data_IF_790807390805
#
_entry.id   IF_790807390805
#
_cell.length_a   1.000
_cell.length_b   1.000
_cell.length_c   1.000
_cell.angle_alpha   90.00
_cell.angle_beta   90.00
_cell.angle_gamma   90.00
#
_symmetry.space_group_name_H-M   'P 1'
#
loop_
_entity.id
_entity.type
_entity.pdbx_description
1 polymer ?
#
# COMPACT_ATOMS: atom_id res chain seq x y z
N UNK A 1 -9.05 11.31 -25.62
CA UNK A 1 -9.05 11.65 -27.17
C UNK A 1 -7.92 12.17 -27.74
N UNK A 2 -8.08 12.33 -28.84
CA UNK A 2 -6.86 12.67 -29.57
C UNK A 2 -6.21 13.80 -29.30
N UNK A 3 -6.60 14.49 -28.27
CA UNK A 3 -6.51 16.13 -28.02
C UNK A 3 -6.24 16.00 -26.16
N UNK A 4 -6.33 15.35 -26.00
CA UNK A 4 -5.82 14.70 -24.34
C UNK A 4 -4.04 14.76 -24.08
N UNK A 5 -3.85 15.70 -23.19
CA UNK A 5 -2.34 15.46 -22.31
C UNK A 5 -2.13 14.39 -21.77
N UNK A 6 -1.50 13.45 -22.27
CA UNK A 6 -0.91 12.11 -22.10
C UNK A 6 0.23 12.69 -20.51
N UNK A 7 0.06 11.44 -19.47
CA UNK A 7 1.12 11.53 -18.05
C UNK A 7 0.63 12.86 -17.57
N UNK A 8 1.54 11.94 -16.15
CA UNK A 8 1.70 13.50 -15.24
C UNK A 8 3.10 12.55 -14.09
N UNK A 9 3.51 14.06 -13.84
CA UNK A 9 4.46 13.20 -12.51
C UNK A 9 4.15 14.16 -11.33
N UNK A 10 4.39 13.25 -10.67
CA UNK A 10 3.79 13.03 -9.01
C UNK A 10 5.69 13.54 -8.13
N UNK A 11 5.57 14.09 -7.31
CA UNK A 11 6.56 13.60 -6.16
C UNK A 11 6.35 14.56 -4.79
N UNK A 12 7.51 14.25 -4.29
CA UNK A 12 6.62 14.94 -2.73
C UNK A 12 8.81 14.42 -1.56
N UNK A 13 8.16 15.51 -0.75
CA UNK A 13 9.21 15.38 0.01
C UNK A 13 8.90 15.60 1.37
N UNK A 14 9.85 14.72 2.35
CA UNK A 14 8.61 14.79 3.59
C UNK A 14 9.05 15.99 4.42
N UNK A 15 8.10 16.34 5.15
CA UNK A 15 7.99 18.08 5.67
C UNK A 15 7.97 18.95 4.85
N UNK A 16 7.68 18.80 3.33
CA UNK A 16 7.00 19.86 2.44
C UNK A 16 5.70 19.11 2.27
N UNK A 17 5.19 17.88 1.70
CA UNK A 17 4.40 17.47 0.92
C UNK A 17 4.39 16.65 0.10
N UNK A 18 3.47 16.59 -0.83
CA UNK A 18 3.18 15.57 -2.28
C UNK A 18 2.31 16.34 -2.89
N UNK A 19 2.87 16.28 -4.29
CA UNK A 19 2.30 17.59 -5.13
C UNK A 19 1.82 15.99 -6.47
N UNK A 20 1.05 16.89 -7.36
CA UNK A 20 0.39 16.32 -8.57
C UNK A 20 -0.41 15.55 -8.66
N UNK A 21 -1.25 15.26 -7.84
CA UNK A 21 -2.61 14.75 -7.61
C UNK A 21 -3.66 15.69 -6.66
N UNK A 22 -4.75 15.40 -6.40
CA UNK A 22 -5.83 15.71 -6.22
C UNK A 22 -5.68 14.66 -4.69
N UNK A 23 -5.66 15.26 -3.63
CA UNK A 23 -6.24 14.33 -2.18
C UNK A 23 -7.39 13.99 -2.22
N UNK A 24 -8.01 13.09 -1.52
CA UNK A 24 -9.00 12.37 -1.44
C UNK A 24 -9.06 11.22 -0.73
N UNK A 25 -10.03 11.46 0.10
CA UNK A 25 -10.42 10.24 1.40
C UNK A 25 -11.52 8.89 0.26
N UNK A 26 -11.48 8.23 1.11
CA UNK A 26 -12.61 7.13 0.92
C UNK A 26 -13.87 7.35 1.66
N UNK A 27 -15.22 6.87 0.87
CA UNK A 27 -16.30 7.47 1.66
C UNK A 27 -16.39 6.76 3.35
N UNK A 28 -16.53 7.15 4.00
CA UNK A 28 -16.78 7.01 5.56
C UNK A 28 -17.17 5.26 5.61
N UNK A 29 -16.80 5.13 6.42
CA UNK A 29 -17.40 3.25 6.58
C UNK A 29 -17.38 2.03 5.68
N UNK A 30 -16.32 2.29 4.87
CA UNK A 30 -15.93 1.19 3.52
C UNK A 30 -14.71 0.96 3.28
N UNK A 31 -14.74 -0.33 3.45
CA UNK A 31 -13.36 -0.92 3.62
C UNK A 31 -13.18 -1.50 1.81
N UNK A 32 -12.69 -0.27 1.10
CA UNK A 32 -12.01 -1.61 0.39
C UNK A 32 -10.84 -1.42 -0.42
N UNK A 33 -10.27 -3.12 -0.49
CA UNK A 33 -9.37 -3.03 -0.27
C UNK A 33 -8.37 -3.58 -2.04
N UNK A 34 -7.32 -2.61 -2.09
CA UNK A 34 -6.42 -2.98 -3.45
C UNK A 34 -5.21 -3.74 -3.40
N UNK A 35 -4.96 -4.66 -3.99
CA UNK A 35 -3.91 -6.14 -3.69
C UNK A 35 -3.54 -6.53 -4.98
N UNK A 36 -2.64 -7.18 -5.24
CA UNK A 36 -2.19 -7.74 -6.47
C UNK A 36 -3.17 -8.36 -7.98
N UNK A 37 -2.99 -7.93 -8.90
CA UNK A 37 -3.47 -8.10 -9.50
C UNK A 37 -2.93 -9.88 -10.23
N UNK A 38 -1.51 -10.11 -10.23
CA UNK A 38 -1.04 -11.37 -10.93
C UNK A 38 -0.18 -12.32 -9.99
N UNK A 39 0.27 -11.83 -9.10
CA UNK A 39 1.01 -12.69 -7.70
C UNK A 39 -0.20 -12.90 -6.46
N UNK A 40 -1.39 -13.65 -6.85
CA UNK A 40 -1.87 -13.88 -5.59
C UNK A 40 -1.50 -14.96 -5.22
N UNK A 41 -1.94 -15.28 -4.01
CA UNK A 41 -1.74 -16.37 -3.13
C UNK A 41 -2.21 -16.88 -1.86
N UNK A 42 -2.65 -17.63 -1.31
CA UNK A 42 -3.81 -18.45 -0.35
C UNK A 42 -3.50 -17.14 0.92
N UNK A 43 -1.74 -17.15 1.54
CA UNK A 43 -1.67 -15.88 2.54
C UNK A 43 -2.37 -14.36 2.21
N UNK A 44 -2.56 -14.05 0.76
CA UNK A 44 -2.28 -12.51 0.20
C UNK A 44 -4.14 -12.77 0.79
N UNK A 45 -4.66 -13.40 -0.02
CA UNK A 45 -6.36 -14.03 0.00
C UNK A 45 -6.76 -13.91 1.50
N UNK A 46 -6.24 -14.94 2.43
CA UNK A 46 -6.93 -15.05 3.86
C UNK A 46 -6.54 -13.36 4.43
N UNK A 47 -5.39 -13.06 4.27
CA UNK A 47 -5.13 -11.86 4.88
C UNK A 47 -5.93 -10.59 4.30
N UNK A 48 -6.51 -10.44 3.01
CA UNK A 48 -7.60 -9.49 2.50
C UNK A 48 -8.75 -9.84 3.12
N UNK A 49 -9.12 -11.07 3.33
CA UNK A 49 -10.21 -11.35 4.26
C UNK A 49 -10.81 -11.04 6.05
N UNK A 50 -9.18 -10.81 6.45
CA UNK A 50 -9.38 -10.98 7.15
C UNK A 50 -9.91 -8.97 7.48
N UNK A 51 -9.58 -8.34 6.72
CA UNK A 51 -9.80 -6.55 6.73
C UNK A 51 -11.50 -6.59 6.97
N UNK A 52 -11.93 -7.42 6.42
CA UNK A 52 -13.38 -7.33 6.34
C UNK A 52 -13.95 -5.96 5.23
N UNK A 53 -13.75 -6.74 3.91
CA UNK A 53 -13.69 -5.29 2.71
C UNK A 53 -15.04 -5.70 2.07
N UNK A 54 -15.67 -4.47 1.95
CA UNK A 54 -16.68 -3.89 1.21
C UNK A 54 -16.73 -4.32 0.12
N UNK A 55 -15.11 -4.30 -0.91
CA UNK A 55 -14.49 -4.53 -1.95
C UNK A 55 -13.37 -4.68 -2.20
N UNK A 56 -12.54 -5.53 -3.33
CA UNK A 56 -11.47 -6.00 -3.59
C UNK A 56 -10.97 -5.41 -4.59
N UNK A 57 -10.06 -4.54 -4.91
CA UNK A 57 -9.40 -4.16 -6.51
C UNK A 57 -8.34 -5.09 -6.36
N UNK A 58 -8.23 -5.50 -7.83
CA UNK A 58 -6.95 -6.16 -7.97
C UNK A 58 -6.79 -5.59 -9.32
N UNK A 59 -4.95 -5.12 -8.77
CA UNK A 59 -4.63 -4.13 -9.47
C UNK A 59 -2.71 -4.82 -9.79
N UNK A 60 -2.03 -3.79 -10.70
CA UNK A 60 -0.89 -4.15 -11.22
C UNK A 60 -0.33 -2.99 -11.00
N UNK A 61 1.36 -2.89 -10.03
CA UNK A 61 1.95 -1.77 -9.84
C UNK A 61 1.84 -1.39 -8.23
N UNK A 62 2.84 -1.41 -7.71
CA UNK A 62 2.66 -0.70 -6.39
C UNK A 62 2.50 0.56 -6.41
N UNK A 63 3.51 1.50 -6.69
CA UNK A 63 3.04 2.71 -7.48
C UNK A 63 1.15 3.26 -7.21
N UNK A 64 0.81 2.74 -8.48
CA UNK A 64 -0.75 2.58 -8.69
C UNK A 64 -1.36 2.23 -7.51
N UNK A 65 -1.03 1.67 -6.71
CA UNK A 65 -1.74 1.26 -5.43
C UNK A 65 -1.70 1.99 -4.47
N UNK A 66 -0.81 3.34 -4.38
CA UNK A 66 -0.35 4.16 -3.51
C UNK A 66 -1.65 5.33 -4.26
N UNK A 67 -1.40 5.49 -5.67
CA UNK A 67 -2.23 6.11 -6.45
C UNK A 67 -4.05 6.13 -5.87
N UNK A 68 -3.67 4.71 -5.76
CA UNK A 68 -5.48 4.40 -5.61
C UNK A 68 -5.85 4.87 -4.01
N UNK A 69 -4.50 5.04 -3.08
CA UNK A 69 -5.12 4.98 -1.54
C UNK A 69 -5.25 7.06 -1.43
N UNK A 70 -4.09 7.69 -1.89
CA UNK A 70 -4.09 9.26 -2.21
C UNK A 70 -5.16 9.43 -2.52
N UNK A 71 -5.63 8.83 -3.86
CA UNK A 71 -7.01 9.06 -4.55
C UNK A 71 -8.77 9.19 -4.10
N UNK A 72 -8.77 8.30 -3.09
CA UNK A 72 -9.80 7.65 -2.18
C UNK A 72 -10.50 6.87 -3.11
N UNK A 73 -9.57 5.86 -4.09
CA UNK A 73 -10.26 4.66 -4.86
C UNK A 73 -9.82 3.54 -3.40
N UNK A 74 -9.05 3.12 -3.14
CA UNK A 74 -8.71 2.19 -1.61
C UNK A 74 -8.43 2.79 -0.47
N UNK A 75 -9.02 1.99 0.42
CA UNK A 75 -8.48 2.32 2.15
C UNK A 75 -7.53 1.91 2.40
N UNK A 76 -7.50 0.78 1.95
CA UNK A 76 -6.42 0.33 2.20
C UNK A 76 -5.88 -0.94 0.94
N UNK A 77 -4.05 -0.74 0.94
CA UNK A 77 -3.41 -1.59 0.26
C UNK A 77 -2.62 -2.97 0.88
N UNK A 78 -3.28 -3.91 1.00
CA UNK A 78 -2.65 -5.20 1.56
C UNK A 78 -1.97 -6.31 0.50
N UNK A 79 -0.66 -6.40 0.94
CA UNK A 79 -0.37 -7.53 0.12
C UNK A 79 0.94 -8.23 0.97
N UNK A 80 -0.18 -9.64 1.44
CA UNK A 80 0.70 -10.71 2.48
C UNK A 80 1.19 -11.39 1.57
N UNK A 81 2.59 -11.40 1.39
CA UNK A 81 3.80 -12.55 0.78
C UNK A 81 5.44 -11.50 0.56
N UNK A 82 6.07 -12.60 0.65
CA UNK A 82 7.07 -11.33 -0.62
C UNK A 82 7.46 -11.35 -1.46
N UNK A 83 8.16 -10.51 -2.03
CA UNK A 83 7.99 -10.03 -3.83
C UNK A 83 8.30 -8.67 -3.85
N UNK A 84 7.65 -7.98 -3.32
CA UNK A 84 8.48 -5.92 -4.06
C UNK A 84 9.52 -6.24 -3.28
N UNK A 85 10.09 -5.54 -3.87
CA UNK A 85 11.12 -5.10 -3.13
C UNK A 85 11.50 -3.78 -3.06
N UNK A 86 12.64 -3.15 -2.31
CA UNK A 86 12.40 -1.65 -1.88
C UNK A 86 12.63 -0.29 -2.91
N UNK A 87 12.98 -0.93 -4.09
CA UNK A 87 12.16 0.02 -5.22
C UNK A 87 11.13 -0.27 -5.65
N UNK A 88 9.89 -0.98 -4.87
CA UNK A 88 8.62 -0.66 -5.55
C UNK A 88 8.00 -0.21 -4.39
N UNK A 89 8.58 0.47 -3.16
CA UNK A 89 8.07 0.87 -1.82
C UNK A 89 8.90 2.29 -1.65
N UNK A 90 10.05 2.73 -1.94
CA UNK A 90 10.79 3.68 -0.95
C UNK A 90 9.62 4.88 -1.68
N UNK A 91 9.74 4.94 -3.23
CA UNK A 91 8.62 6.80 -3.62
C UNK A 91 7.16 6.89 -3.28
N UNK A 92 6.77 5.78 -3.54
CA UNK A 92 5.72 5.47 -3.50
C UNK A 92 5.34 5.27 -1.55
N UNK A 93 6.27 5.20 -0.86
CA UNK A 93 6.08 5.42 0.52
C UNK A 93 6.15 7.16 1.05
N UNK A 94 6.99 7.37 0.25
CA UNK A 94 7.29 8.99 0.62
C UNK A 94 6.03 9.74 0.16
N UNK A 95 5.58 9.55 -0.94
CA UNK A 95 4.09 10.52 -0.88
C UNK A 95 3.04 10.13 -0.28
N UNK A 96 3.01 8.64 0.58
CA UNK A 96 1.77 8.65 1.19
C UNK A 96 2.03 9.26 2.63
N UNK A 97 3.23 8.96 2.95
CA UNK A 97 3.87 9.24 4.21
C UNK A 97 3.31 10.44 4.18
N UNK A 98 3.68 11.70 3.33
CA UNK A 98 3.76 13.53 3.37
C UNK A 98 2.38 13.67 3.07
N UNK A 99 1.35 12.93 2.93
CA UNK A 99 0.10 13.39 3.05
C UNK A 99 -0.72 12.72 4.49
N UNK A 100 0.23 12.18 5.25
CA UNK A 100 -0.46 11.79 7.14
C UNK A 100 -0.31 10.29 6.47
N UNK A 101 -0.32 9.10 5.57
CA UNK A 101 -0.80 8.16 4.99
C UNK A 101 0.58 7.31 6.12
N UNK A 102 0.58 5.67 5.84
CA UNK A 102 0.98 5.02 6.27
C UNK A 102 1.60 3.50 5.34
N UNK A 103 2.95 3.65 5.43
CA UNK A 103 3.16 2.09 4.79
C UNK A 103 4.22 1.46 5.71
N UNK A 104 4.29 -0.02 5.77
CA UNK A 104 4.63 -0.84 6.73
C UNK A 104 4.87 -2.40 6.25
N UNK A 105 5.67 -3.39 6.47
CA UNK A 105 5.16 -4.40 6.27
C UNK A 105 4.13 -4.93 7.23
N UNK A 106 3.60 -6.26 6.94
CA UNK A 106 2.68 -6.94 7.78
C UNK A 106 2.51 -6.74 9.36
N UNK A 107 3.89 -6.64 9.51
CA UNK A 107 3.89 -6.69 11.16
C UNK A 107 3.89 -5.49 11.91
N UNK A 108 3.93 -4.47 10.89
CA UNK A 108 4.08 -3.08 11.05
C UNK A 108 5.52 -2.16 11.58
N UNK A 109 6.63 -3.19 11.39
CA UNK A 109 7.94 -2.48 10.93
C UNK A 109 8.18 -1.63 9.98
N UNK A 110 8.87 -0.60 10.37
CA UNK A 110 9.11 0.79 9.09
C UNK A 110 9.66 -0.11 8.26
N UNK A 111 9.76 0.02 7.00
CA UNK A 111 10.73 -0.24 5.56
C UNK A 111 12.10 0.44 5.82
N UNK A 112 13.18 -0.01 5.80
CA UNK A 112 14.60 0.13 5.64
C UNK A 112 14.89 0.30 4.50
N UNK A 113 15.96 1.26 3.89
CA UNK A 113 16.08 1.92 2.42
C UNK A 113 18.07 1.84 2.78
N UNK A 114 18.67 1.63 3.48
CA UNK A 114 19.90 1.95 3.64
C UNK A 114 20.77 0.62 2.65
N UNK A 115 22.08 1.18 2.13
CA UNK A 115 23.01 0.82 1.19
C UNK A 115 23.00 -0.83 1.16
N UNK A 116 23.13 -1.37 2.16
CA UNK A 116 23.24 -2.59 2.39
C UNK A 116 21.97 -3.48 3.11
N UNK A 117 20.73 -3.06 2.63
CA UNK A 117 19.79 -3.83 3.24
C UNK A 117 19.28 -4.52 2.45
N UNK A 118 18.74 -5.76 2.43
CA UNK A 118 18.15 -7.27 1.54
C UNK A 118 17.18 -6.36 0.67
N UNK A 119 17.37 -6.15 -0.60
CA UNK A 119 16.28 -5.96 -1.51
C UNK A 119 14.73 -6.08 -1.00
N UNK A 120 14.19 -7.45 -0.68
CA UNK A 120 13.40 -7.67 -0.90
C UNK A 120 12.88 -7.54 0.47
N UNK A 121 11.07 -7.12 0.54
CA UNK A 121 10.21 -7.18 1.18
C UNK A 121 9.29 -8.30 1.45
N UNK A 122 10.36 -9.02 2.48
CA UNK A 122 10.12 -10.65 2.67
C UNK A 122 8.71 -11.18 3.45
N UNK A 123 8.55 -9.69 4.29
CA UNK A 123 7.34 -9.85 5.35
C UNK A 123 5.85 -8.49 4.40
N UNK A 124 6.02 -8.66 3.21
CA UNK A 124 4.70 -8.04 2.52
C UNK A 124 5.01 -6.39 2.79
N UNK A 125 3.59 -5.92 2.52
CA UNK A 125 3.58 -4.80 2.50
C UNK A 125 1.84 -4.56 3.09
N UNK A 126 1.64 -3.31 4.16
CA UNK A 126 0.61 -2.91 4.18
C UNK A 126 0.68 -0.78 4.20
N UNK A 127 -0.23 -0.51 3.54
CA UNK A 127 -0.34 0.78 3.44
C UNK A 127 -1.62 1.53 3.72
N UNK A 128 -1.78 2.45 4.08
CA UNK A 128 -3.46 3.08 4.39
C UNK A 128 -2.94 4.87 4.14
N UNK A 129 -4.15 5.33 3.64
CA UNK A 129 -4.38 6.78 4.21
C UNK A 129 -5.02 6.97 5.12
N UNK A 130 -5.70 6.47 5.50
CA UNK A 130 -6.05 6.35 7.20
C UNK A 130 -6.83 5.28 7.93
N UNK A 131 -6.99 5.37 8.93
CA UNK A 131 -7.64 3.90 9.53
C UNK A 131 -6.86 2.78 9.83
N UNK A 132 -5.05 3.23 9.60
CA UNK A 132 -4.20 2.20 9.93
C UNK A 132 -3.93 0.78 10.70
N UNK A 133 -4.23 1.56 11.97
CA UNK A 133 -4.21 0.54 12.94
C UNK A 133 -5.28 -0.44 13.22
N UNK A 134 -6.53 0.29 12.31
CA UNK A 134 -7.92 -1.02 12.68
C UNK A 134 -7.59 -2.02 11.48
N UNK A 135 -6.71 -1.67 10.04
CA UNK A 135 -6.23 -2.96 9.38
C UNK A 135 -4.82 -3.52 9.99
N UNK A 136 -4.09 -2.95 10.43
CA UNK A 136 -2.79 -3.79 11.04
C UNK A 136 -3.49 -4.40 12.55
N UNK A 137 -4.47 -4.55 13.44
CA UNK A 137 -5.06 -5.04 14.12
C UNK A 137 -5.51 -6.21 13.52
N UNK A 138 -6.15 -6.35 12.27
CA UNK A 138 -6.83 -7.63 11.66
C UNK A 138 -6.09 -8.70 10.83
N UNK A 139 -4.42 -8.15 10.91
CA UNK A 139 -3.31 -9.42 10.41
C UNK A 139 -3.46 -10.34 10.95
N UNK A 140 -3.90 -11.57 10.66
CA UNK A 140 -4.21 -12.85 11.17
C UNK A 140 -2.57 -13.20 11.73
N UNK A 141 -2.42 -13.63 12.95
CA UNK A 141 -1.48 -14.19 13.32
C UNK A 141 -0.45 -15.27 12.46
N UNK A 142 -1.39 -16.20 11.76
CA UNK A 142 -0.67 -16.96 11.22
C UNK A 142 -0.41 -16.77 9.49
N UNK A 143 -0.69 -15.26 9.38
CA UNK A 143 -0.08 -14.63 8.22
C UNK A 143 1.17 -14.00 9.04
N UNK A 144 1.29 -13.60 10.14
CA UNK A 144 2.21 -13.01 10.64
C UNK A 144 3.27 -13.93 10.20
N UNK A 145 2.96 -15.23 11.17
CA UNK A 145 4.15 -16.37 11.50
C UNK A 145 4.65 -16.98 10.04
N UNK A 146 3.97 -16.39 8.86
CA UNK A 146 4.35 -17.18 7.87
C UNK A 146 5.27 -15.84 7.20
N UNK A 147 5.94 -15.08 7.54
CA UNK A 147 6.11 -13.87 6.52
C UNK A 147 7.11 -13.52 7.92
N UNK A 148 8.23 -13.54 7.52
CA UNK A 148 9.57 -12.84 8.76
C UNK A 148 10.14 -12.30 8.01
N UNK A 149 10.45 -10.92 8.88
CA UNK A 149 11.22 -9.75 7.69
C UNK A 149 12.83 -9.88 7.89
#
# INVERSE_FOLDING_TARGET
GPDAVLGRTIWGVLGLGAFGFQLKEVPAGKHIITTTRSHNNKLVSDCVTAMNPDDVLRVGGAGNKILQLIEGKASAYVFASPGCKKWDTCAPEVILHAVGGKLTDIHGNALQYNKEVKHMNSAGVLATLRNYDYYASRVPESVKNALVP
#
